data_IF_246630401592
#
_entry.id   IF_246630401592
#
_cell.length_a   1.000
_cell.length_b   1.000
_cell.length_c   1.000
_cell.angle_alpha   90.00
_cell.angle_beta   90.00
_cell.angle_gamma   90.00
#
_symmetry.space_group_name_H-M   'P 1'
#
loop_
_entity.id
_entity.type
_entity.pdbx_description
1 polymer ?
#
# COMPACT_ATOMS: atom_id res chain seq x y z
N UNK A 1 11.81 -10.08 22.24
CA UNK A 1 11.86 -10.28 21.05
C UNK A 1 11.97 -9.59 19.87
N UNK A 2 12.51 -10.23 18.87
CA UNK A 2 12.67 -9.65 17.52
C UNK A 2 11.42 -9.57 16.94
N UNK A 3 11.09 -8.87 16.32
CA UNK A 3 10.08 -9.01 14.87
C UNK A 3 10.15 -7.84 13.69
N UNK A 4 10.47 -8.38 12.24
CA UNK A 4 10.34 -7.83 11.16
C UNK A 4 9.86 -8.35 9.97
N UNK A 5 10.26 -7.94 8.65
CA UNK A 5 9.54 -8.20 8.04
C UNK A 5 8.44 -7.96 7.12
N UNK A 6 7.65 -7.60 8.21
CA UNK A 6 6.02 -6.90 8.17
C UNK A 6 5.66 -6.51 9.25
N UNK A 7 5.24 -4.93 9.15
CA UNK A 7 4.83 -3.95 10.01
C UNK A 7 4.16 -5.12 11.12
N UNK A 8 4.25 -4.44 12.11
CA UNK A 8 3.22 -4.96 13.10
C UNK A 8 2.06 -4.14 13.74
N UNK A 9 0.79 -4.02 13.78
CA UNK A 9 0.00 -2.91 14.39
C UNK A 9 0.40 -2.71 15.63
N UNK A 10 0.20 -1.38 16.51
CA UNK A 10 0.88 -0.90 17.47
C UNK A 10 -0.19 -1.78 18.60
N UNK A 11 -1.80 -1.97 18.43
CA UNK A 11 -2.24 -2.54 18.85
C UNK A 11 -1.96 -4.10 19.78
N UNK A 12 -1.14 -5.08 18.68
CA UNK A 12 -0.69 -6.03 19.14
C UNK A 12 0.86 -6.01 20.14
N UNK A 13 1.95 -5.11 19.27
CA UNK A 13 3.23 -5.03 20.14
C UNK A 13 2.24 -4.77 21.62
N UNK A 14 1.82 -3.99 21.98
CA UNK A 14 1.19 -3.64 23.25
C UNK A 14 0.33 -4.95 24.07
N UNK A 15 -0.10 -5.15 23.26
CA UNK A 15 -0.91 -6.52 24.09
C UNK A 15 0.00 -7.68 24.47
N UNK A 16 1.24 -7.63 23.61
CA UNK A 16 2.05 -8.65 23.78
C UNK A 16 2.77 -8.38 24.58
N UNK A 17 3.15 -7.50 24.98
CA UNK A 17 4.02 -7.08 26.29
C UNK A 17 3.28 -6.83 27.53
N UNK A 18 2.30 -6.95 27.36
CA UNK A 18 1.37 -6.34 28.60
C UNK A 18 1.10 -8.21 29.07
N UNK A 19 0.59 -9.53 28.25
CA UNK A 19 0.22 -10.24 28.21
C UNK A 19 1.72 -11.09 29.01
N UNK A 20 2.62 -10.34 28.13
CA UNK A 20 3.94 -11.61 28.44
C UNK A 20 5.58 -10.77 29.54
N UNK A 21 5.29 -9.79 29.80
CA UNK A 21 6.20 -9.31 29.76
C UNK A 21 7.47 -8.97 29.36
N UNK A 22 7.33 -9.60 27.91
CA UNK A 22 8.74 -9.05 27.35
C UNK A 22 8.29 -7.78 26.19
N UNK A 23 9.16 -6.72 25.60
CA UNK A 23 9.19 -6.70 24.48
C UNK A 23 9.49 -6.86 23.07
N UNK A 24 8.51 -6.31 22.10
CA UNK A 24 9.22 -6.92 20.47
C UNK A 24 9.61 -5.38 20.10
N UNK A 25 11.36 -5.90 19.67
CA UNK A 25 11.76 -5.01 19.12
C UNK A 25 11.83 -5.11 17.39
N UNK A 26 10.95 -4.03 17.14
CA UNK A 26 11.05 -3.82 15.46
C UNK A 26 12.00 -3.71 14.95
N UNK A 27 12.19 -4.42 13.94
CA UNK A 27 13.34 -4.52 12.75
C UNK A 27 12.99 -3.69 11.06
N UNK A 28 13.70 -3.21 10.56
CA UNK A 28 13.70 -3.17 9.57
C UNK A 28 14.69 -3.90 8.59
N UNK A 29 14.79 -4.20 7.03
CA UNK A 29 15.58 -4.71 6.38
C UNK A 29 14.81 -5.63 5.43
N UNK A 30 15.97 -5.88 4.21
CA UNK A 30 15.24 -6.54 3.19
C UNK A 30 16.79 -7.46 2.46
N UNK A 31 16.16 -8.07 1.50
CA UNK A 31 17.69 -9.43 1.26
C UNK A 31 18.65 -8.16 0.55
N UNK A 32 18.40 -6.94 0.20
CA UNK A 32 19.32 -5.68 -0.62
C UNK A 32 20.35 -5.49 0.48
N UNK A 33 19.64 -5.68 1.70
CA UNK A 33 20.46 -5.21 2.95
C UNK A 33 21.25 -6.03 3.65
N UNK A 34 21.08 -7.45 3.45
CA UNK A 34 21.58 -8.28 4.14
C UNK A 34 20.86 -9.08 5.23
N UNK A 35 19.36 -8.71 5.28
CA UNK A 35 18.17 -8.62 6.45
C UNK A 35 18.01 -7.87 7.49
N UNK A 36 18.92 -6.98 7.51
CA UNK A 36 18.76 -5.90 8.84
C UNK A 36 19.19 -4.55 8.43
N UNK A 37 18.49 -3.30 8.09
CA UNK A 37 18.94 -2.12 7.79
C UNK A 37 18.45 -1.13 8.86
N UNK A 38 17.93 -1.57 9.77
CA UNK A 38 17.23 -0.60 11.21
C UNK A 38 16.86 -1.83 12.41
N UNK A 39 17.05 -1.55 13.43
CA UNK A 39 16.68 -2.42 14.59
C UNK A 39 16.36 -1.37 15.84
N UNK A 40 16.02 -1.81 17.04
CA UNK A 40 15.80 -1.06 18.14
C UNK A 40 17.39 -1.49 19.17
N UNK A 41 17.71 -0.54 20.03
CA UNK A 41 18.55 -0.81 20.56
C UNK A 41 18.28 -1.57 22.05
N UNK A 42 18.80 -3.12 22.05
CA UNK A 42 18.44 -3.89 23.38
C UNK A 42 18.32 -3.05 24.56
N UNK A 43 19.20 -1.94 24.88
CA UNK A 43 19.38 -1.20 26.19
C UNK A 43 19.18 0.35 26.00
N UNK A 44 18.50 0.85 24.90
CA UNK A 44 18.00 1.86 24.93
C UNK A 44 16.42 2.49 24.41
N UNK A 45 15.75 3.40 24.79
CA UNK A 45 14.59 3.66 24.10
C UNK A 45 13.83 3.36 23.16
N UNK A 46 13.27 3.03 23.44
CA UNK A 46 12.27 2.65 22.04
C UNK A 46 10.94 2.89 21.75
N UNK A 47 10.66 3.44 20.58
CA UNK A 47 9.62 4.20 20.04
C UNK A 47 8.66 3.56 19.34
N UNK A 48 7.60 3.27 19.82
CA UNK A 48 6.58 1.80 19.57
C UNK A 48 6.47 2.99 17.61
N UNK A 49 6.12 1.60 17.00
CA UNK A 49 5.60 2.20 15.50
C UNK A 49 7.23 2.49 14.90
N UNK A 50 8.05 2.60 15.23
CA UNK A 50 8.98 2.81 14.42
C UNK A 50 9.92 1.85 14.20
N UNK A 51 11.09 1.60 13.58
CA UNK A 51 11.19 -0.06 13.47
C UNK A 51 13.11 0.69 13.47
N UNK A 52 13.30 1.64 14.59
CA UNK A 52 14.51 1.72 14.79
C UNK A 52 15.66 2.50 14.32
N UNK A 53 16.97 2.69 14.89
CA UNK A 53 17.84 3.03 14.55
C UNK A 53 18.77 2.33 13.36
N UNK A 54 19.39 3.10 12.52
CA UNK A 54 20.25 2.77 11.66
C UNK A 54 21.10 1.51 12.22
N UNK A 55 21.39 0.48 12.18
CA UNK A 55 22.81 -0.42 12.57
C UNK A 55 23.67 -0.06 12.10
N UNK A 56 25.11 -0.40 12.88
CA UNK A 56 25.97 0.46 12.67
C UNK A 56 26.82 0.19 11.13
N UNK A 57 27.60 1.28 10.54
CA UNK A 57 28.23 0.58 9.14
C UNK A 57 27.20 1.07 7.81
N UNK A 58 25.79 1.29 8.32
CA UNK A 58 24.85 1.45 7.44
C UNK A 58 24.90 3.01 7.48
N UNK A 59 24.16 3.50 6.40
CA UNK A 59 23.72 5.13 5.66
C UNK A 59 22.52 4.42 5.49
N UNK A 60 21.63 5.36 6.10
CA UNK A 60 19.82 6.02 5.80
C UNK A 60 19.65 7.40 5.63
N UNK A 61 19.09 7.37 4.60
CA UNK A 61 18.95 8.73 3.81
C UNK A 61 17.70 8.88 3.86
N UNK A 62 17.15 10.04 4.09
CA UNK A 62 15.47 10.59 3.06
C UNK A 62 15.82 11.47 1.92
N UNK A 63 14.83 11.19 1.52
CA UNK A 63 15.29 12.24 -0.13
C UNK A 63 13.78 12.24 -0.78
N UNK A 64 13.82 13.53 -1.47
CA UNK A 64 12.85 13.93 -2.44
C UNK A 64 13.50 12.87 -3.82
N UNK A 65 12.72 12.27 -4.28
CA UNK A 65 13.40 12.02 -5.75
C UNK A 65 12.25 12.11 -6.92
N UNK A 66 12.22 12.27 -8.31
CA UNK A 66 11.98 12.43 -9.34
C UNK A 66 11.22 11.27 -10.08
N UNK A 67 10.35 11.33 -11.09
CA UNK A 67 9.59 10.29 -11.81
C UNK A 67 11.05 9.31 -12.50
N UNK A 68 11.68 9.11 -12.44
CA UNK A 68 12.91 8.86 -12.92
C UNK A 68 13.86 8.27 -12.05
N UNK A 69 13.66 8.48 -10.70
CA UNK A 69 14.40 7.98 -9.55
C UNK A 69 15.61 8.88 -9.33
N UNK A 70 15.59 9.86 -10.01
CA UNK A 70 16.69 10.65 -9.39
C UNK A 70 16.17 11.71 -8.39
N UNK A 71 17.55 12.17 -7.37
CA UNK A 71 17.43 12.33 -6.04
C UNK A 71 17.03 14.22 -6.56
N UNK A 72 16.69 14.68 -6.07
CA UNK A 72 16.49 16.21 -6.22
C UNK A 72 16.34 17.19 -5.26
N UNK A 73 16.66 16.05 -4.11
CA UNK A 73 17.05 16.83 -2.35
C UNK A 73 16.94 16.19 -1.35
N UNK A 74 17.34 16.05 -0.46
CA UNK A 74 17.28 15.74 1.11
C UNK A 74 15.89 16.22 1.57
N UNK A 75 15.28 15.56 2.46
CA UNK A 75 14.30 15.53 3.07
C UNK A 75 14.51 16.15 4.23
N UNK A 76 14.37 17.13 4.83
CA UNK A 76 14.25 17.74 6.33
C UNK A 76 13.55 16.51 7.12
N UNK A 77 13.88 16.61 8.24
CA UNK A 77 13.56 15.88 9.58
C UNK A 77 11.96 16.19 9.99
N UNK A 78 11.62 15.08 9.80
CA UNK A 78 10.54 14.54 9.91
C UNK A 78 9.30 14.63 8.55
N UNK A 79 10.03 14.67 7.67
CA UNK A 79 9.47 14.95 6.30
C UNK A 79 10.02 13.28 5.16
N UNK A 80 8.53 13.38 4.85
CA UNK A 80 8.26 12.04 4.29
C UNK A 80 9.06 11.46 2.93
N UNK A 81 10.01 11.01 2.46
CA UNK A 81 10.44 10.84 1.65
C UNK A 81 11.11 9.08 1.31
N UNK A 82 11.62 9.09 -0.27
CA UNK A 82 12.59 7.84 -0.78
C UNK A 82 13.30 7.57 0.62
N UNK A 83 13.22 6.00 1.07
CA UNK A 83 14.22 5.56 1.93
C UNK A 83 15.35 4.94 0.84
N UNK A 84 16.35 5.68 0.88
CA UNK A 84 17.77 5.40 0.42
C UNK A 84 18.97 4.95 1.90
N UNK A 85 19.32 3.67 0.62
CA UNK A 85 20.90 2.98 1.82
C UNK A 85 22.10 2.96 1.21
N UNK A 86 22.72 3.40 1.89
CA UNK A 86 24.67 2.47 1.42
C UNK A 86 25.12 2.18 2.83
N UNK A 87 26.01 1.51 2.51
CA UNK A 87 27.00 0.92 3.46
C UNK A 87 27.70 -0.65 3.22
N UNK A 88 27.89 -1.45 4.03
CA UNK A 88 29.08 -2.67 3.47
C UNK A 88 28.01 -3.83 3.53
N UNK A 89 26.80 -3.54 4.26
CA UNK A 89 25.78 -4.52 4.39
C UNK A 89 25.10 -4.21 2.75
N UNK A 90 24.86 -3.32 2.05
CA UNK A 90 24.23 -2.75 0.94
C UNK A 90 24.41 -3.87 -0.03
N UNK A 91 24.04 -4.84 -0.93
CA UNK A 91 24.13 -5.55 -1.97
C UNK A 91 24.96 -4.70 -3.07
N UNK A 92 25.72 -5.31 -4.11
CA UNK A 92 26.66 -4.44 -5.00
C UNK A 92 25.83 -4.28 -6.17
N UNK A 93 24.11 -5.11 -6.42
CA UNK A 93 23.54 -5.01 -7.34
C UNK A 93 22.84 -6.29 -7.81
N UNK A 94 21.49 -6.30 -8.15
CA UNK A 94 21.11 -7.48 -9.09
C UNK A 94 22.08 -7.79 -10.45
N UNK A 95 21.90 -8.98 -10.61
CA UNK A 95 22.40 -9.55 -11.89
C UNK A 95 22.41 -9.45 -13.08
N UNK A 96 20.08 -8.95 -12.91
CA UNK A 96 19.89 -8.08 -14.37
C UNK A 96 20.15 -6.31 -14.33
N UNK A 97 20.87 -6.11 -15.21
CA UNK A 97 21.38 -4.75 -15.64
C UNK A 97 20.59 -3.84 -15.13
N UNK A 98 19.46 -3.77 -15.96
CA UNK A 98 18.38 -3.29 -16.24
C UNK A 98 17.34 -2.74 -15.06
N UNK A 99 17.44 -3.93 -14.07
CA UNK A 99 16.92 -3.82 -12.49
C UNK A 99 17.59 -2.82 -11.62
N UNK A 100 19.11 -3.10 -12.14
CA UNK A 100 19.58 -1.54 -11.06
C UNK A 100 19.94 0.14 -11.38
N UNK A 101 19.43 -0.05 -12.78
CA UNK A 101 19.06 1.47 -13.69
C UNK A 101 18.02 1.97 -12.06
N UNK A 102 16.76 1.41 -11.65
CA UNK A 102 15.48 1.81 -11.21
C UNK A 102 16.07 1.90 -9.87
N UNK A 103 16.51 1.30 -9.58
CA UNK A 103 17.43 1.14 -8.39
C UNK A 103 18.39 1.73 -7.60
N UNK A 104 19.30 2.48 -8.07
CA UNK A 104 20.52 3.01 -8.06
C UNK A 104 20.78 4.21 -8.53
N UNK A 105 19.93 5.43 -7.72
CA UNK A 105 20.21 6.61 -8.58
C UNK A 105 21.43 7.39 -8.10
N UNK A 106 21.87 7.24 -6.89
CA UNK A 106 23.56 7.52 -7.45
C UNK A 106 24.48 5.78 -7.12
N UNK A 107 25.51 6.17 -7.23
CA UNK A 107 26.04 4.84 -7.24
C UNK A 107 26.42 4.21 -5.93
N UNK A 108 26.80 5.15 -5.34
CA UNK A 108 26.20 4.53 -3.44
C UNK A 108 25.21 4.15 -2.59
N UNK A 109 23.88 5.15 -3.66
CA UNK A 109 22.59 4.79 -2.89
C UNK A 109 21.97 4.22 -3.59
N UNK A 110 21.29 2.90 -2.72
CA UNK A 110 20.20 2.35 -2.73
C UNK A 110 18.53 2.61 -2.68
N UNK A 111 18.10 2.59 -4.03
CA UNK A 111 16.62 2.99 -3.27
C UNK A 111 16.07 1.79 -2.91
N UNK A 112 15.16 1.79 -1.62
CA UNK A 112 14.56 0.63 -1.43
C UNK A 112 13.30 0.46 -2.14
N UNK A 113 12.93 1.28 -2.64
CA UNK A 113 11.54 1.74 -2.98
C UNK A 113 9.98 1.97 -2.09
N UNK A 114 10.98 2.21 -0.94
CA UNK A 114 9.88 2.30 0.59
C UNK A 114 10.08 3.47 0.94
N UNK A 115 9.17 4.06 1.52
CA UNK A 115 8.81 5.81 1.95
C UNK A 115 8.70 5.77 3.44
N UNK A 116 9.37 6.73 3.83
CA UNK A 116 9.67 6.57 5.42
C UNK A 116 9.92 8.08 5.78
N UNK A 117 10.62 8.01 6.98
CA UNK A 117 10.99 9.68 7.72
C UNK A 117 11.99 9.27 8.75
N UNK A 118 12.73 10.26 8.70
CA UNK A 118 13.69 10.00 10.09
C UNK A 118 13.26 11.10 11.47
N UNK A 119 12.46 10.95 12.32
CA UNK A 119 12.68 11.78 13.66
C UNK A 119 14.15 12.58 13.97
N UNK A 120 14.13 13.69 15.14
CA UNK A 120 15.15 14.17 15.73
C UNK A 120 16.34 13.49 16.38
N UNK A 121 15.87 12.00 16.56
CA UNK A 121 16.57 11.17 17.15
C UNK A 121 16.94 10.21 16.20
N UNK A 122 16.95 10.17 14.94
CA UNK A 122 17.31 9.28 14.06
C UNK A 122 16.54 7.77 14.07
N UNK A 123 15.12 7.60 14.89
CA UNK A 123 14.68 6.77 14.30
C UNK A 123 13.80 6.77 13.11
N UNK A 124 13.95 5.77 12.39
CA UNK A 124 12.56 5.76 10.96
C UNK A 124 11.89 5.07 11.08
N UNK A 125 10.82 5.99 10.89
CA UNK A 125 9.31 5.71 10.77
C UNK A 125 8.92 5.18 9.57
N UNK A 126 8.40 3.83 9.25
CA UNK A 126 7.96 3.69 7.58
C UNK A 126 6.55 4.03 7.24
N UNK A 127 6.75 4.67 6.39
CA UNK A 127 5.26 4.78 5.70
C UNK A 127 4.51 3.61 4.74
N UNK A 128 5.31 2.64 4.12
CA UNK A 128 4.76 1.99 3.24
C UNK A 128 5.57 1.88 1.92
N UNK A 129 5.56 1.10 0.84
CA UNK A 129 5.76 1.85 -0.47
C UNK A 129 5.47 2.61 -1.31
N UNK A 130 6.12 3.44 -1.83
CA UNK A 130 5.79 4.40 -3.05
C UNK A 130 4.51 4.07 -4.02
N UNK A 131 4.71 2.79 -4.32
CA UNK A 131 3.59 1.96 -5.25
C UNK A 131 2.47 2.03 -4.49
N UNK A 132 2.25 1.79 -3.15
CA UNK A 132 1.29 1.64 -2.32
C UNK A 132 0.66 2.25 -1.70
N UNK A 133 1.33 3.69 -1.67
CA UNK A 133 0.65 4.98 -1.23
C UNK A 133 -0.36 5.06 -2.24
N UNK A 134 -1.54 5.81 -1.26
CA UNK A 134 -3.01 5.93 -1.89
C UNK A 134 -2.62 7.68 -2.23
N UNK A 135 -2.89 7.82 -3.27
CA UNK A 135 -2.73 9.65 -3.67
C UNK A 135 -4.19 10.04 -4.33
N UNK A 136 -4.95 10.37 -2.96
CA UNK A 136 -5.85 11.22 -2.42
C UNK A 136 -5.71 12.67 -2.76
N UNK A 137 -6.43 13.34 -4.00
CA UNK A 137 -6.18 14.87 -3.85
C UNK A 137 -5.15 15.33 -3.98
N UNK A 138 -3.65 15.23 -4.17
CA UNK A 138 -2.25 15.13 -4.23
C UNK A 138 -1.70 14.91 -2.95
N UNK A 139 -2.41 14.30 -2.15
CA UNK A 139 -1.63 14.07 -0.37
C UNK A 139 -1.57 12.01 -0.87
N UNK A 140 -0.24 11.83 -0.19
CA UNK A 140 0.11 11.28 -0.36
C UNK A 140 -0.37 10.34 1.17
N UNK A 141 -1.26 8.91 0.95
CA UNK A 141 -1.76 8.60 1.98
C UNK A 141 -1.13 7.73 2.93
N UNK A 142 -0.57 6.99 4.16
CA UNK A 142 -0.25 6.24 4.52
C UNK A 142 -1.00 4.85 4.32
N UNK A 143 -1.33 3.54 4.15
CA UNK A 143 -2.54 2.62 4.15
C UNK A 143 -2.11 2.04 5.39
N UNK A 144 -1.08 2.27 6.07
CA UNK A 144 -0.94 1.75 7.39
C UNK A 144 -2.14 2.47 8.17
N UNK A 145 -2.10 3.71 8.43
CA UNK A 145 -2.96 4.45 8.98
C UNK A 145 -4.24 4.00 9.17
N UNK A 146 -5.23 3.56 8.30
CA UNK A 146 -6.18 2.70 8.00
C UNK A 146 -6.20 1.40 8.83
N UNK A 147 -4.71 0.37 8.44
CA UNK A 147 -4.96 -0.68 8.41
C UNK A 147 -4.96 -0.97 10.16
N UNK A 148 -4.06 0.36 10.87
CA UNK A 148 -3.81 -0.23 12.32
C UNK A 148 -4.95 0.60 13.07
N UNK A 149 -6.29 1.43 12.49
CA UNK A 149 -6.78 1.81 12.79
C UNK A 149 -8.18 0.78 12.99
N UNK A 150 -8.62 -0.21 11.92
CA UNK A 150 -9.01 -1.09 11.98
C UNK A 150 -8.67 -2.54 12.87
N UNK A 151 -7.39 -2.78 12.46
CA UNK A 151 -6.48 -3.46 13.74
C UNK A 151 -7.07 -3.72 14.98
N UNK A 152 -7.37 -2.40 15.69
CA UNK A 152 -7.62 -1.59 16.79
C UNK A 152 -9.02 -2.31 17.13
N UNK A 153 -9.98 -2.71 16.45
CA UNK A 153 -11.25 -3.15 16.48
C UNK A 153 -11.01 -4.83 17.11
N UNK A 154 -11.46 -5.24 18.22
CA UNK A 154 -11.94 -6.30 18.93
C UNK A 154 -11.92 -7.75 18.01
N UNK A 155 -12.80 -7.32 17.10
CA UNK A 155 -13.17 -8.60 16.22
C UNK A 155 -12.06 -8.87 14.80
N UNK A 156 -11.85 -7.64 14.70
CA UNK A 156 -10.75 -7.50 13.14
C UNK A 156 -9.58 -8.46 13.66
N UNK A 157 -9.17 -9.17 12.82
CA UNK A 157 -7.74 -10.33 13.05
C UNK A 157 -6.68 -9.63 12.01
N UNK A 158 -7.52 -9.40 11.00
CA UNK A 158 -5.99 -8.80 9.77
C UNK A 158 -6.64 -7.84 9.10
N UNK A 159 -6.37 -6.10 8.67
CA UNK A 159 -6.66 -5.40 7.90
C UNK A 159 -5.59 -4.64 6.68
N UNK A 160 -5.90 -4.77 5.48
CA UNK A 160 -5.62 -4.20 4.66
C UNK A 160 -5.96 -3.15 4.14
N UNK A 161 -5.32 -1.84 3.69
CA UNK A 161 -6.31 -0.87 2.98
C UNK A 161 -4.96 -0.85 1.36
N UNK A 162 -5.98 0.22 0.29
CA UNK A 162 -5.62 0.19 -0.90
C UNK A 162 -6.44 1.24 -1.47
N UNK A 163 -5.37 2.06 -2.43
CA UNK A 163 -6.09 2.96 -3.11
C UNK A 163 -7.22 2.34 -4.38
N UNK A 164 -8.53 2.81 -4.07
CA UNK A 164 -9.37 2.81 -5.29
C UNK A 164 -9.32 3.57 -6.12
N UNK A 165 -9.79 3.94 -7.21
CA UNK A 165 -9.93 4.81 -8.17
C UNK A 165 -11.14 5.54 -7.70
N UNK A 166 -10.96 6.75 -8.10
CA UNK A 166 -11.39 7.90 -7.65
C UNK A 166 -12.00 8.89 -8.39
N UNK A 167 -13.22 8.84 -9.53
CA UNK A 167 -13.20 10.19 -10.23
C UNK A 167 -12.79 11.77 -10.27
N UNK A 168 -12.91 12.06 -8.68
CA UNK A 168 -12.86 13.48 -8.22
C UNK A 168 -11.23 13.64 -7.21
N UNK A 169 -10.84 12.71 -6.65
CA UNK A 169 -10.04 12.81 -5.62
C UNK A 169 -8.55 11.91 -6.23
N UNK A 170 -8.70 11.57 -7.58
CA UNK A 170 -7.69 10.33 -7.79
C UNK A 170 -7.67 9.35 -7.54
N UNK A 171 -7.47 8.85 -6.20
CA UNK A 171 -7.74 7.73 -5.18
C UNK A 171 -8.26 7.62 -4.15
N UNK A 172 -8.86 7.51 -3.30
CA UNK A 172 -9.57 6.96 -1.82
C UNK A 172 -9.29 5.61 -1.71
N UNK A 173 -9.09 5.43 -0.14
CA UNK A 173 -8.44 4.64 0.90
C UNK A 173 -10.21 3.64 0.51
N UNK A 174 -9.73 2.32 0.69
CA UNK A 174 -10.88 1.43 0.68
C UNK A 174 -9.89 0.53 1.65
N UNK A 175 -10.20 -0.79 2.15
CA UNK A 175 -9.97 -1.22 3.28
C UNK A 175 -11.07 -2.43 2.86
N UNK A 176 -10.47 -4.10 3.44
CA UNK A 176 -10.57 -5.10 3.17
C UNK A 176 -9.94 -5.66 4.97
N UNK A 177 -11.13 -6.32 5.31
CA UNK A 177 -10.76 -6.95 6.79
C UNK A 177 -11.17 -8.44 6.64
N UNK A 178 -10.22 -9.03 7.82
CA UNK A 178 -10.65 -10.80 7.94
C UNK A 178 -11.13 -10.65 9.44
N UNK A 179 -11.91 -10.81 10.20
CA UNK A 179 -12.48 -11.13 10.78
C UNK A 179 -11.95 -12.04 11.85
N UNK A 180 -12.43 -12.20 13.43
CA UNK A 180 -11.67 -12.80 14.12
C UNK A 180 -12.52 -14.25 13.82
N UNK A 181 -12.41 -15.65 14.02
CA UNK A 181 -13.11 -16.72 13.54
C UNK A 181 -14.65 -17.01 14.54
N UNK A 182 -15.58 -16.82 13.76
CA UNK A 182 -16.92 -16.61 14.28
C UNK A 182 -17.21 -14.96 15.06
N UNK A 183 -16.50 -14.00 14.72
CA UNK A 183 -17.30 -12.95 14.92
C UNK A 183 -18.15 -11.98 13.63
N UNK A 184 -18.33 -11.50 14.21
CA UNK A 184 -19.72 -10.60 13.54
C UNK A 184 -19.90 -9.33 13.93
N UNK A 185 -19.81 -8.80 12.38
CA UNK A 185 -19.84 -7.02 12.43
C UNK A 185 -20.18 -6.61 11.35
N UNK A 186 -20.69 -5.73 11.34
CA UNK A 186 -20.87 -4.91 9.65
C UNK A 186 -19.86 -4.02 9.27
N UNK A 187 -20.01 -4.31 7.88
CA UNK A 187 -19.02 -2.82 7.33
C UNK A 187 -19.05 -1.45 7.44
N UNK A 188 -20.28 -1.41 7.35
CA UNK A 188 -20.49 0.51 8.06
C UNK A 188 -19.92 0.01 9.41
N UNK A 189 -20.15 -0.67 10.63
CA UNK A 189 -20.06 -0.25 12.30
C UNK A 189 -17.95 -0.31 12.07
N UNK A 190 -17.52 -1.13 11.04
CA UNK A 190 -15.93 -0.95 10.85
C UNK A 190 -15.08 0.42 10.24
N UNK A 191 -16.26 0.55 8.94
CA UNK A 191 -15.97 2.00 8.71
C UNK A 191 -16.40 3.30 9.78
N UNK A 192 -17.29 2.89 10.39
CA UNK A 192 -17.52 4.23 11.39
C UNK A 192 -16.28 3.84 12.47
N UNK A 193 -15.87 2.82 13.10
CA UNK A 193 -14.86 2.67 13.76
C UNK A 193 -13.62 2.79 13.34
N UNK A 194 -13.33 2.89 12.20
CA UNK A 194 -12.56 3.40 11.63
C UNK A 194 -12.22 5.36 11.52
N UNK A 195 -12.99 5.59 11.29
CA UNK A 195 -12.81 6.88 10.91
C UNK A 195 -12.72 7.59 11.93
N UNK A 196 -13.75 7.08 13.56
CA UNK A 196 -13.29 7.69 14.68
C UNK A 196 -12.03 7.77 15.58
N UNK A 197 -10.83 6.55 14.66
CA UNK A 197 -9.80 6.47 15.22
C UNK A 197 -9.15 6.95 14.39
N UNK A 198 -8.89 7.39 13.17
CA UNK A 198 -8.02 7.83 12.63
C UNK A 198 -7.98 9.44 12.94
N UNK A 199 -7.35 10.12 12.95
CA UNK A 199 -6.90 11.71 13.53
C UNK A 199 -6.42 12.39 12.16
N UNK A 200 -6.24 12.13 10.84
CA UNK A 200 -6.12 12.22 9.57
C UNK A 200 -7.39 12.08 8.84
N UNK A 201 -8.16 12.65 8.33
CA UNK A 201 -9.64 12.61 8.19
C UNK A 201 -9.90 11.98 6.44
N UNK A 202 -8.49 12.41 5.85
CA UNK A 202 -8.37 11.98 4.18
C UNK A 202 -7.39 10.77 4.19
N UNK A 203 -7.37 9.63 5.56
CA UNK A 203 -6.79 8.21 5.18
C UNK A 203 -7.88 7.26 5.56
N UNK A 204 -8.99 8.15 6.37
CA UNK A 204 -10.70 7.36 6.49
C UNK A 204 -11.16 6.78 5.54
N UNK A 205 -11.48 5.15 5.56
CA UNK A 205 -11.87 4.42 3.97
C UNK A 205 -13.11 4.76 4.09
N UNK A 206 -13.16 4.95 2.51
CA UNK A 206 -14.70 5.14 1.90
C UNK A 206 -15.57 4.08 1.98
N UNK A 207 -14.73 3.13 1.90
CA UNK A 207 -15.62 1.67 1.96
C UNK A 207 -14.41 0.46 2.69
N UNK A 208 -15.16 -0.17 3.32
CA UNK A 208 -14.57 -1.45 4.18
C UNK A 208 -15.57 -2.73 3.57
N UNK A 209 -14.44 -3.57 3.21
CA UNK A 209 -14.81 -5.38 2.79
C UNK A 209 -14.77 -6.15 3.68
N UNK A 210 -15.52 -6.97 4.06
CA UNK A 210 -15.44 -8.19 4.89
C UNK A 210 -15.06 -9.31 4.17
N UNK A 211 -14.34 -9.93 3.78
CA UNK A 211 -13.26 -11.02 3.37
C UNK A 211 -13.42 -12.50 4.28
N UNK A 212 -13.64 -13.41 4.08
CA UNK A 212 -13.54 -14.73 4.88
C UNK A 212 -12.10 -14.94 5.02
N UNK A 213 -10.90 -14.87 3.67
CA UNK A 213 -9.49 -14.89 4.05
C UNK A 213 -9.07 -13.62 3.09
N UNK A 214 -8.26 -13.49 3.38
CA UNK A 214 -7.29 -12.01 2.73
C UNK A 214 -5.85 -12.85 1.77
N UNK A 215 -5.79 -12.19 0.51
CA UNK A 215 -4.95 -13.06 -0.44
C UNK A 215 -3.80 -12.77 0.71
N UNK A 216 -2.83 -14.30 0.77
CA UNK A 216 -1.40 -13.95 1.13
C UNK A 216 -0.11 -14.42 0.20
N UNK A 217 1.11 -13.93 0.10
CA UNK A 217 1.92 -14.43 -0.43
C UNK A 217 2.51 -15.88 0.32
N UNK A 218 3.20 -16.46 -0.66
CA UNK A 218 3.69 -17.62 0.08
C UNK A 218 4.51 -18.11 1.60
N UNK A 219 5.28 -16.63 2.05
CA UNK A 219 5.58 -15.81 3.04
C UNK A 219 4.37 -15.33 4.06
N UNK A 220 3.02 -15.90 4.14
CA UNK A 220 2.22 -14.96 4.94
C UNK A 220 1.93 -13.63 4.56
N UNK A 221 2.59 -12.67 4.01
CA UNK A 221 2.37 -11.55 3.84
C UNK A 221 1.52 -10.82 3.08
N UNK A 222 0.43 -10.30 3.81
CA UNK A 222 -0.55 -9.33 2.57
C UNK A 222 -0.44 -9.32 1.47
N UNK A 223 -1.17 -10.16 0.26
CA UNK A 223 -0.90 -9.81 -1.35
C UNK A 223 -1.76 -8.80 -1.14
N UNK A 224 -1.38 -7.33 -1.24
CA UNK A 224 -1.96 -5.99 -1.75
C UNK A 224 -2.89 -5.52 -3.48
N UNK A 225 -1.23 -6.67 -4.14
CA UNK A 225 -1.92 -6.31 -5.72
C UNK A 225 -2.99 -7.06 -6.09
N UNK A 226 -3.49 -8.02 -5.50
CA UNK A 226 -4.77 -8.60 -5.81
C UNK A 226 -5.94 -7.57 -5.28
N UNK A 227 -5.74 -7.27 -4.17
CA UNK A 227 -6.53 -6.16 -3.15
C UNK A 227 -7.03 -5.08 -4.00
N UNK A 228 -5.95 -4.48 -4.52
CA UNK A 228 -5.84 -3.42 -5.55
C UNK A 228 -6.62 -3.65 -6.94
N UNK A 229 -6.44 -5.09 -7.48
CA UNK A 229 -7.45 -5.29 -8.92
C UNK A 229 -9.19 -5.29 -8.12
N UNK A 230 -9.27 -6.15 -6.84
CA UNK A 230 -10.56 -6.19 -6.73
C UNK A 230 -10.80 -4.38 -6.75
N UNK A 231 -10.35 -3.58 -5.89
CA UNK A 231 -10.75 -2.28 -5.54
C UNK A 231 -11.35 -1.47 -7.42
N UNK A 232 -9.90 -1.60 -8.10
CA UNK A 232 -10.38 -1.21 -9.39
C UNK A 232 -11.56 -1.56 -10.14
N UNK A 233 -11.29 -3.57 -10.40
CA UNK A 233 -12.75 -3.73 -10.74
C UNK A 233 -14.30 -2.79 -9.87
N UNK A 234 -14.26 -2.44 -9.09
CA UNK A 234 -15.34 -2.17 -8.21
C UNK A 234 -15.77 -0.80 -8.47
N UNK A 235 -14.63 -0.05 -9.21
CA UNK A 235 -14.79 1.35 -9.01
C UNK A 235 -15.60 1.17 -10.76
N UNK A 236 -14.83 0.42 -11.35
CA UNK A 236 -14.84 0.64 -13.08
C UNK A 236 -16.85 -0.11 -12.56
N UNK A 237 -17.00 -1.15 -11.95
CA UNK A 237 -18.37 -1.32 -12.47
C UNK A 237 -18.91 -0.36 -11.41
N UNK A 238 -19.03 0.02 -10.90
CA UNK A 238 -19.52 1.09 -10.12
C UNK A 238 -20.12 1.95 -10.92
N UNK A 239 -19.12 3.05 -11.76
CA UNK A 239 -19.01 4.10 -12.63
C UNK A 239 -20.00 3.41 -13.77
N UNK A 240 -19.60 2.42 -14.82
CA UNK A 240 -20.27 1.99 -15.66
C UNK A 240 -21.78 1.80 -15.49
N UNK A 241 -22.29 0.40 -14.61
CA UNK A 241 -23.54 0.74 -13.84
C UNK A 241 -24.43 1.80 -13.86
N UNK A 242 -23.92 3.13 -13.23
CA UNK A 242 -24.35 4.43 -13.24
C UNK A 242 -24.71 5.01 -14.70
N UNK A 243 -23.68 4.73 -15.38
CA UNK A 243 -24.10 5.13 -16.77
C UNK A 243 -25.02 4.13 -17.36
N UNK A 244 -24.90 2.95 -17.31
CA UNK A 244 -25.35 1.85 -18.50
C UNK A 244 -25.97 0.93 -17.58
N UNK A 245 -27.36 1.33 -16.63
CA UNK A 245 -27.50 0.42 -15.70
C UNK A 245 -28.83 -0.93 -16.36
N UNK A 246 -28.82 -0.75 -17.84
CA UNK A 246 -29.31 -2.03 -18.24
C UNK A 246 -28.60 -3.04 -19.20
N UNK A 247 -27.18 -2.54 -19.29
CA UNK A 247 -26.04 -3.22 -19.94
C UNK A 247 -25.53 -4.22 -19.36
N UNK A 248 -25.65 -5.50 -19.98
CA UNK A 248 -24.66 -6.32 -19.27
C UNK A 248 -23.14 -5.94 -19.68
N UNK A 249 -22.61 -5.99 -18.57
CA UNK A 249 -20.74 -6.66 -19.37
C UNK A 249 -19.73 -7.14 -18.61
N UNK A 250 -19.03 -7.62 -18.64
CA UNK A 250 -17.78 -8.57 -17.84
C UNK A 250 -16.51 -7.43 -17.75
N UNK A 251 -16.20 -7.01 -16.57
CA UNK A 251 -14.49 -6.58 -16.14
C UNK A 251 -13.57 -7.63 -16.04
N UNK A 252 -12.12 -7.70 -16.28
CA UNK A 252 -11.25 -8.36 -16.61
C UNK A 252 -10.15 -7.53 -16.01
N UNK A 253 -9.48 -7.84 -14.72
CA UNK A 253 -8.10 -7.17 -14.38
C UNK A 253 -7.15 -8.07 -14.75
N UNK A 254 -6.32 -7.47 -15.53
CA UNK A 254 -4.96 -8.09 -15.64
C UNK A 254 -3.42 -7.04 -15.15
N UNK A 255 -2.79 -7.67 -15.09
CA UNK A 255 -1.19 -7.13 -15.10
C UNK A 255 -0.53 -6.98 -16.56
N UNK A 256 -0.07 -5.61 -16.97
CA UNK A 256 0.31 -5.40 -18.10
C UNK A 256 1.99 -5.06 -17.34
N UNK A 257 3.23 -5.43 -18.31
CA UNK A 257 3.91 -5.26 -17.96
C UNK A 257 4.79 -3.94 -18.37
N UNK A 258 4.01 -2.94 -18.91
CA UNK A 258 4.08 -1.30 -19.37
C UNK A 258 3.31 -0.76 -18.56
N UNK A 259 1.90 -1.23 -18.94
CA UNK A 259 0.82 -0.04 -18.39
C UNK A 259 0.56 -0.27 -17.02
N UNK A 260 1.26 -1.35 -16.01
CA UNK A 260 0.91 -1.92 -14.73
C UNK A 260 -0.67 -2.67 -15.08
N UNK A 261 -1.58 -1.97 -14.14
CA UNK A 261 -3.39 -3.49 -13.86
C UNK A 261 -3.41 -2.28 -15.63
N UNK A 262 -4.25 -3.45 -15.69
CA UNK A 262 -5.00 -3.31 -17.30
C UNK A 262 -6.22 -3.43 -16.98
N UNK A 263 -7.10 -2.71 -17.16
CA UNK A 263 -8.92 -3.11 -17.17
C UNK A 263 -9.15 -3.55 -18.64
N UNK A 264 -10.05 -4.55 -19.31
CA UNK A 264 -10.62 -5.34 -20.44
C UNK A 264 -11.99 -5.44 -19.64
N UNK A 265 -13.01 -4.75 -20.90
CA UNK A 265 -14.34 -4.19 -20.73
C UNK A 265 -14.98 -5.03 -21.99
N UNK A 266 -15.84 -6.37 -21.65
CA UNK A 266 -16.92 -7.10 -22.20
C UNK A 266 -17.97 -6.80 -22.26
N UNK A 267 -18.41 -6.27 -23.65
CA UNK A 267 -19.88 -6.49 -24.11
C UNK A 267 -20.79 -7.29 -23.79
N UNK A 268 -21.54 -7.67 -23.08
CA UNK A 268 -22.41 -9.27 -23.29
C UNK A 268 -23.29 -9.08 -23.92
N UNK A 269 -24.33 -7.76 -23.84
CA UNK A 269 -25.83 -7.78 -25.14
C UNK A 269 -24.99 -6.81 -25.84
N UNK A 270 -25.52 -7.25 -27.11
CA UNK A 270 -25.79 -6.84 -28.52
C UNK A 270 -26.51 -5.62 -28.89
N UNK A 271 -27.16 -5.34 -28.16
CA UNK A 271 -28.76 -4.55 -28.30
C UNK A 271 -28.00 -3.40 -27.80
N UNK A 272 -27.41 -2.16 -27.97
CA UNK A 272 -27.35 -0.92 -27.52
C UNK A 272 -25.76 -0.79 -27.62
N UNK A 273 -25.06 -1.54 -28.31
CA UNK A 273 -23.39 -1.96 -28.21
C UNK A 273 -22.75 -0.73 -28.55
N UNK A 274 -23.35 0.16 -29.88
CA UNK A 274 -22.75 1.16 -30.63
C UNK A 274 -23.00 2.43 -29.38
N UNK A 275 -23.94 2.73 -28.81
CA UNK A 275 -23.88 3.52 -27.65
C UNK A 275 -23.08 3.33 -26.64
N UNK A 276 -23.24 2.42 -25.98
CA UNK A 276 -22.03 1.73 -24.66
C UNK A 276 -20.49 2.58 -25.33
N UNK A 277 -20.15 1.73 -26.93
CA UNK A 277 -18.51 2.12 -27.13
C UNK A 277 -18.67 3.36 -27.60
N UNK A 278 -19.69 4.54 -27.66
CA UNK A 278 -19.55 5.90 -28.25
C UNK A 278 -19.28 6.42 -26.74
N UNK A 279 -19.89 6.15 -25.52
CA UNK A 279 -19.81 7.32 -24.13
C UNK A 279 -18.90 6.27 -23.57
N UNK A 280 -18.07 5.42 -23.56
CA UNK A 280 -17.43 4.38 -22.96
C UNK A 280 -16.07 5.63 -22.24
N UNK A 281 -15.48 6.18 -23.59
CA UNK A 281 -14.27 7.25 -22.87
C UNK A 281 -14.84 8.30 -22.41
N UNK A 282 -16.15 8.84 -22.48
CA UNK A 282 -16.56 10.02 -21.98
C UNK A 282 -16.63 9.45 -20.44
N UNK A 283 -17.28 8.29 -19.82
CA UNK A 283 -17.73 7.54 -18.51
C UNK A 283 -16.13 7.58 -18.36
N UNK A 284 -15.36 6.95 -18.61
CA UNK A 284 -14.05 6.47 -17.82
C UNK A 284 -13.23 7.58 -17.94
N UNK A 285 -12.93 8.29 -18.10
CA UNK A 285 -11.67 9.62 -18.57
C UNK A 285 -11.46 10.09 -17.38
N UNK A 286 -11.91 10.04 -16.17
CA UNK A 286 -11.21 9.93 -15.26
C UNK A 286 -10.36 9.33 -13.97
N UNK A 287 -10.78 7.90 -14.71
CA UNK A 287 -9.64 7.26 -14.40
C UNK A 287 -8.21 7.30 -14.85
N UNK A 288 -7.59 6.96 -14.19
CA UNK A 288 -6.16 6.95 -14.93
C UNK A 288 -5.44 5.30 -15.51
N UNK A 289 -6.05 4.19 -14.79
CA UNK A 289 -6.38 2.83 -15.19
C UNK A 289 -6.77 2.64 -16.81
N UNK A 290 -5.15 1.52 -17.35
CA UNK A 290 -5.56 1.98 -18.91
C UNK A 290 -6.81 0.71 -19.09
N UNK A 291 -7.66 0.94 -20.03
CA UNK A 291 -8.60 -0.16 -20.19
C UNK A 291 -9.08 -0.24 -21.61
N UNK A 292 -9.49 -1.30 -21.98
CA UNK A 292 -10.06 -1.45 -23.57
C UNK A 292 -10.87 -2.09 -23.47
N UNK A 293 -11.81 -2.39 -24.94
CA UNK A 293 -12.87 -3.04 -25.00
C UNK A 293 -12.60 -3.97 -25.94
N UNK A 294 -12.93 -5.08 -25.07
CA UNK A 294 -12.75 -6.59 -25.81
C UNK A 294 -13.99 -7.01 -26.76
N UNK A 295 -14.07 -7.19 -27.88
CA UNK A 295 -14.81 -7.99 -28.79
C UNK A 295 -14.89 -9.52 -28.26
N UNK A 296 -16.24 -10.30 -27.83
CA UNK A 296 -16.25 -11.40 -27.31
C UNK A 296 -16.38 -12.14 -29.12
N UNK A 297 -15.69 -12.02 -30.58
CA UNK A 297 -15.68 -12.56 -31.59
C UNK A 297 -14.49 -13.00 -32.05
N UNK A 298 -13.64 -13.62 -31.26
CA UNK A 298 -12.12 -13.77 -31.36
C UNK A 298 -11.81 -15.32 -31.36
#
# INVERSE_FOLDING_TARGET
>A
CGCGAAPMPVSLLESFAQRTGADIMEGYGMTETIAVATTHYFFGDRKIGSVGMRIPYQTIRIANIDDNGNIIDDCDTNEIGAILHSGISTFPGYKQQEANLAVWPKNDLFNSGDMGRLDEEGYLWLVGRAKDLIIRGGHNIDPLVTEDALAAHPLVEVAAAVGRPDTHSGEVPVAFVQLVEGATVSENELKTFARDHIGERAAAPVDVTICDVLPVTAVGKIYKPELRKRAIKAAFHTALKAAFSETEFMLHIADDKRLGIKVMLEAIDTDGQDDFRSQLPEVLKHFTQHWELIDTNG
#
